data_IF_786056278059
#
_entry.id   IF_786056278059
#
_cell.length_a   1.000
_cell.length_b   1.000
_cell.length_c   1.000
_cell.angle_alpha   90.00
_cell.angle_beta   90.00
_cell.angle_gamma   90.00
#
_symmetry.space_group_name_H-M   'P 1'
#
loop_
_entity.id
_entity.type
_entity.pdbx_description
1 polymer ?
#
# COMPACT_ATOMS: atom_id res chain seq x y z
N UNK A 1 -8.57 -5.23 21.36
CA UNK A 1 -8.63 -5.82 19.72
C UNK A 1 -7.65 -6.74 20.00
N UNK A 2 -7.58 -7.73 19.70
CA UNK A 2 -6.82 -8.64 20.28
C UNK A 2 -6.30 -9.49 18.87
N UNK A 3 -6.05 -8.84 17.42
CA UNK A 3 -5.59 -9.44 16.22
C UNK A 3 -3.98 -8.91 16.37
N UNK A 4 -2.78 -9.98 15.97
CA UNK A 4 -1.35 -9.65 16.28
C UNK A 4 -1.70 -8.98 14.62
N UNK A 5 -0.21 -8.13 14.19
CA UNK A 5 -0.36 -7.42 12.59
C UNK A 5 1.45 -7.70 12.64
N UNK A 6 2.27 -7.99 11.67
CA UNK A 6 3.63 -8.06 11.19
C UNK A 6 3.64 -7.83 9.89
N UNK A 7 4.78 -7.27 9.47
CA UNK A 7 5.18 -7.05 8.28
C UNK A 7 5.13 -8.43 7.59
N UNK A 8 5.12 -8.21 5.99
CA UNK A 8 4.57 -9.40 4.96
C UNK A 8 6.12 -8.37 4.04
N UNK A 9 6.22 -9.91 3.47
CA UNK A 9 6.91 -9.74 2.13
C UNK A 9 6.63 -10.15 1.12
N UNK A 10 6.15 -9.84 -0.05
CA UNK A 10 5.64 -9.91 -1.20
C UNK A 10 6.23 -10.78 -1.96
N UNK A 11 6.01 -11.80 -2.54
CA UNK A 11 7.08 -12.77 -3.07
C UNK A 11 6.21 -11.62 -4.73
N UNK A 12 7.05 -12.34 -5.82
CA UNK A 12 7.44 -11.54 -7.06
C UNK A 12 5.73 -11.69 -7.79
N UNK A 13 5.63 -12.71 -7.60
CA UNK A 13 4.26 -13.10 -8.49
C UNK A 13 3.10 -12.12 -7.53
N UNK A 14 2.97 -11.51 -6.17
CA UNK A 14 2.16 -10.81 -5.82
C UNK A 14 2.64 -9.27 -5.86
N UNK A 15 3.85 -8.92 -5.88
CA UNK A 15 4.30 -7.55 -6.30
C UNK A 15 3.65 -7.27 -8.23
N UNK A 16 4.12 -7.98 -8.47
CA UNK A 16 3.75 -7.83 -10.29
C UNK A 16 2.37 -7.72 -10.41
N UNK A 17 1.13 -8.11 -9.35
CA UNK A 17 0.10 -8.22 -9.06
C UNK A 17 -0.67 -6.61 -8.32
N UNK A 18 0.28 -6.63 -7.40
CA UNK A 18 -0.07 -4.95 -6.75
C UNK A 18 0.72 -4.08 -7.81
N UNK A 19 1.93 -3.97 -8.19
CA UNK A 19 2.48 -3.18 -9.34
C UNK A 19 0.81 -2.66 -10.60
N UNK A 20 0.40 -4.17 -11.11
CA UNK A 20 -0.58 -4.01 -12.15
C UNK A 20 -1.68 -3.44 -11.68
N UNK A 21 -2.03 -3.43 -10.79
CA UNK A 21 -3.31 -2.64 -9.66
C UNK A 21 -2.76 -1.23 -9.77
N UNK A 22 -1.33 -0.68 -9.45
CA UNK A 22 -1.25 0.54 -9.40
C UNK A 22 -1.18 1.02 -10.67
N UNK A 23 -0.63 0.58 -11.65
CA UNK A 23 -0.99 0.81 -13.01
C UNK A 23 -1.88 1.19 -13.61
N UNK A 24 -3.31 1.03 -13.63
CA UNK A 24 -4.48 1.22 -13.46
C UNK A 24 -4.82 2.30 -13.40
N UNK A 25 -4.55 3.04 -12.43
CA UNK A 25 -4.91 4.03 -12.05
C UNK A 25 -4.18 5.18 -11.55
N UNK A 26 -4.40 6.36 -11.68
CA UNK A 26 -3.32 7.58 -11.00
C UNK A 26 -3.49 8.14 -9.68
N UNK A 27 -2.41 7.11 -9.11
CA UNK A 27 -2.65 7.41 -7.24
C UNK A 27 -1.54 8.27 -6.99
N UNK A 28 -1.95 9.35 -6.13
CA UNK A 28 -0.61 10.11 -5.18
C UNK A 28 -0.69 9.21 -4.17
N UNK A 29 -1.75 8.74 -3.39
CA UNK A 29 -1.66 7.61 -1.82
C UNK A 29 -2.83 7.18 -1.69
N UNK A 30 -2.58 5.72 -1.36
CA UNK A 30 -3.85 4.73 -1.79
C UNK A 30 -3.43 3.95 -0.80
N UNK A 31 -4.17 3.21 0.28
CA UNK A 31 -4.64 1.70 0.57
C UNK A 31 -4.66 0.76 0.23
N UNK A 32 -4.24 -0.38 -0.52
CA UNK A 32 -4.51 -1.35 -0.86
C UNK A 32 -5.01 -2.97 -0.36
N UNK A 33 -5.99 -2.97 0.32
CA UNK A 33 -6.44 -4.30 0.79
C UNK A 33 -6.31 -5.74 -0.42
N UNK A 34 -5.72 -6.24 0.14
CA UNK A 34 -5.80 -8.02 -0.05
C UNK A 34 -6.21 -8.75 0.84
N UNK A 35 -6.60 -10.11 0.47
CA UNK A 35 -7.21 -11.13 1.25
C UNK A 35 -6.46 -12.57 0.38
N UNK A 36 -6.64 -13.68 1.09
CA UNK A 36 -5.41 -14.72 0.67
C UNK A 36 -7.24 -15.68 0.39
N UNK A 37 -7.12 -16.34 -0.84
CA UNK A 37 -8.26 -17.08 -1.28
C UNK A 37 -7.04 -18.29 -1.36
N UNK A 38 -8.81 -19.57 -1.29
CA UNK A 38 -8.33 -20.80 -0.49
C UNK A 38 -7.17 -21.40 -1.03
N UNK A 39 -6.39 -21.07 -2.20
CA UNK A 39 -5.28 -21.18 -2.93
C UNK A 39 -4.11 -20.82 -2.36
N UNK A 40 -3.91 -19.35 -1.64
CA UNK A 40 -2.97 -18.97 -1.20
C UNK A 40 -2.31 -17.51 -1.72
N UNK A 41 -3.63 -17.13 -3.11
CA UNK A 41 -3.41 -16.36 -4.28
C UNK A 41 -3.91 -15.31 -3.02
N UNK A 42 -3.31 -13.79 -3.46
CA UNK A 42 -3.61 -12.90 -2.99
C UNK A 42 -5.06 -12.13 -4.34
N UNK A 43 -6.01 -11.54 -3.20
CA UNK A 43 -7.55 -11.26 -4.04
C UNK A 43 -7.81 -10.30 -3.77
N UNK A 44 -7.36 -8.82 -4.26
CA UNK A 44 -8.06 -8.06 -4.22
C UNK A 44 -9.32 -7.24 -3.68
N UNK A 45 -10.02 -6.50 -2.25
CA UNK A 45 -10.84 -6.32 -1.75
C UNK A 45 -11.32 -5.08 -1.78
N UNK A 46 -10.33 -4.33 -1.36
CA UNK A 46 -10.74 -2.93 -1.91
C UNK A 46 -9.74 -1.54 -1.96
N UNK A 47 -9.66 -0.86 -2.44
CA UNK A 47 -9.12 -0.02 -2.98
C UNK A 47 -9.24 1.42 -1.90
N UNK A 48 -8.60 2.05 -1.20
CA UNK A 48 -9.15 3.32 -0.25
C UNK A 48 -8.28 4.41 -0.51
N UNK A 49 -9.19 6.13 -0.75
CA UNK A 49 -7.91 7.19 -1.02
C UNK A 49 -7.77 7.29 0.47
N UNK A 50 -8.02 7.29 1.30
CA UNK A 50 -7.83 7.68 2.53
C UNK A 50 -7.30 6.75 3.85
N UNK A 51 -5.96 6.08 3.53
CA UNK A 51 -5.49 4.99 4.68
C UNK A 51 -4.73 5.25 6.04
N UNK A 52 -5.47 4.83 7.38
CA UNK A 52 -4.75 4.54 8.67
C UNK A 52 -3.97 3.93 8.08
N UNK A 53 -2.57 4.80 8.71
CA UNK A 53 -0.87 3.86 8.94
C UNK A 53 -0.66 3.21 10.25
N UNK A 54 -1.44 3.50 10.92
CA UNK A 54 -0.93 3.66 12.45
C UNK A 54 -0.31 1.96 12.77
N UNK A 55 -0.85 1.26 12.33
CA UNK A 55 -0.08 -0.09 12.25
C UNK A 55 1.18 -0.05 11.14
N UNK A 56 1.23 0.07 10.33
CA UNK A 56 2.46 0.44 9.70
C UNK A 56 3.67 1.16 10.50
N UNK A 57 3.01 2.43 11.07
CA UNK A 57 3.89 3.06 12.10
C UNK A 57 4.50 2.70 12.77
N UNK A 58 3.80 1.67 13.59
CA UNK A 58 4.11 0.73 14.72
C UNK A 58 4.78 -0.51 14.67
N UNK A 59 4.96 -1.18 13.43
CA UNK A 59 5.55 -2.40 12.75
C UNK A 59 7.11 -1.77 11.65
N UNK A 60 6.68 -0.68 11.40
CA UNK A 60 8.39 -0.39 10.82
C UNK A 60 8.72 1.58 11.17
N UNK A 61 10.25 1.90 10.74
CA UNK A 61 10.62 2.86 10.35
C UNK A 61 10.00 3.84 9.52
N UNK A 62 8.95 3.14 8.46
CA UNK A 62 8.83 3.81 7.22
C UNK A 62 7.81 5.36 7.73
N UNK A 63 8.06 6.49 6.81
CA UNK A 63 7.47 7.54 7.35
C UNK A 63 6.64 7.81 6.09
N UNK A 64 5.85 7.50 5.69
CA UNK A 64 4.60 7.56 4.60
C UNK A 64 3.99 8.99 4.26
N UNK A 65 4.15 10.24 5.97
CA UNK A 65 4.17 11.23 5.51
C UNK A 65 5.14 12.29 5.00
N UNK A 66 6.43 12.01 5.20
CA UNK A 66 7.49 12.19 4.81
C UNK A 66 7.46 11.95 2.76
N UNK A 67 7.01 10.26 2.33
CA UNK A 67 7.33 10.27 0.96
C UNK A 67 5.97 10.99 0.47
N UNK A 68 5.02 11.26 1.23
CA UNK A 68 3.83 11.84 0.21
C UNK A 68 4.10 13.28 0.61
N UNK A 69 4.26 14.18 1.17
CA UNK A 69 4.91 15.39 1.04
C UNK A 69 6.13 15.25 -0.01
N UNK A 70 6.67 14.69 -0.21
CA UNK A 70 7.93 14.73 -1.09
C UNK A 70 7.15 14.37 -2.46
N UNK A 71 6.17 13.76 -2.88
CA UNK A 71 5.74 13.06 -3.84
C UNK A 71 4.96 14.16 -4.24
N UNK A 72 4.32 14.81 -3.43
CA UNK A 72 3.32 16.19 -3.77
C UNK A 72 4.42 17.65 -4.45
N UNK A 73 5.46 17.33 -3.53
CA UNK A 73 6.51 18.65 -3.73
C UNK A 73 6.78 18.72 -5.20
N UNK A 74 7.37 17.19 -5.84
CA UNK A 74 7.73 16.64 -6.95
C UNK A 74 7.03 16.85 -8.45
N UNK A 75 5.76 16.42 -8.03
CA UNK A 75 4.80 16.65 -8.61
C UNK A 75 4.15 18.07 -9.30
N UNK A 76 4.31 18.75 -8.24
CA UNK A 76 4.10 20.28 -8.27
C UNK A 76 5.20 20.89 -8.70
N UNK A 77 6.36 20.88 -8.76
CA UNK A 77 7.81 21.55 -9.60
C UNK A 77 7.54 20.82 -10.52
N UNK A 78 7.35 19.81 -10.87
CA UNK A 78 7.39 19.24 -12.17
C UNK A 78 6.35 19.91 -13.34
N UNK A 79 5.61 20.86 -13.24
CA UNK A 79 4.42 21.27 -13.89
C UNK A 79 4.98 23.17 -14.21
#
# INVERSE_FOLDING_TARGET
MGGSASLYELTASELALVERVMSSFDFGLVGIDFIFAEDGSLMLNEIEDVVGSRTLSALSDMNIVWEYLTFIKESISSS
#
